data_IF_953082986255
#
_entry.id   IF_953082986255
#
_cell.length_a   1.000
_cell.length_b   1.000
_cell.length_c   1.000
_cell.angle_alpha   90.00
_cell.angle_beta   90.00
_cell.angle_gamma   90.00
#
_symmetry.space_group_name_H-M   'P 1'
#
loop_
_entity.id
_entity.type
_entity.pdbx_description
1 polymer ?
#
# COMPACT_ATOMS: atom_id res chain seq x y z
N UNK A 1 6.71 -15.17 -3.04
CA UNK A 1 6.50 -14.48 -4.16
C UNK A 1 8.34 -13.83 -3.88
N UNK A 2 9.36 -13.36 -4.66
CA UNK A 2 10.17 -12.00 -4.97
C UNK A 2 9.20 -10.60 -4.49
N UNK A 3 9.21 -10.02 -3.09
CA UNK A 3 8.93 -9.04 -3.28
C UNK A 3 8.92 -7.67 -4.63
N UNK A 4 9.36 -7.75 -5.67
CA UNK A 4 9.45 -6.90 -6.90
C UNK A 4 8.53 -7.56 -7.14
N UNK A 5 8.15 -8.94 -7.53
CA UNK A 5 6.90 -9.70 -8.41
C UNK A 5 5.39 -9.66 -7.64
N UNK A 6 5.39 -8.93 -6.17
CA UNK A 6 4.63 -8.26 -5.67
C UNK A 6 4.17 -7.11 -6.14
N UNK A 7 4.87 -6.25 -5.80
CA UNK A 7 5.39 -4.68 -6.18
C UNK A 7 4.64 -5.06 -7.30
N UNK A 8 5.00 -5.21 -8.58
CA UNK A 8 4.27 -5.35 -10.04
C UNK A 8 2.90 -5.81 -10.20
N UNK A 9 2.65 -6.69 -9.69
CA UNK A 9 1.32 -7.09 -9.41
C UNK A 9 0.04 -6.13 -8.72
N UNK A 10 0.78 -5.23 -7.83
CA UNK A 10 0.35 -4.22 -7.22
C UNK A 10 0.02 -2.70 -7.16
N UNK A 11 0.64 -2.87 -9.04
CA UNK A 11 0.64 -1.16 -9.23
C UNK A 11 -0.79 -1.06 -9.55
N UNK A 12 -1.45 0.29 -9.02
CA UNK A 12 -2.64 1.34 -9.50
C UNK A 12 -3.57 0.43 -8.33
N UNK A 13 -2.74 -0.43 -7.10
CA UNK A 13 -3.93 -0.47 -5.96
C UNK A 13 -3.79 -0.24 -4.57
N UNK A 14 -4.50 0.20 -3.98
CA UNK A 14 -3.82 0.38 -2.09
C UNK A 14 -3.61 -0.55 -2.03
N UNK A 15 -2.29 -0.18 -0.83
CA UNK A 15 -1.40 -0.74 -0.31
C UNK A 15 -0.81 -0.49 0.64
N UNK A 16 -0.46 -1.75 1.81
CA UNK A 16 -0.01 -1.47 2.95
C UNK A 16 1.93 -1.91 2.58
N UNK A 17 2.52 -0.97 2.77
CA UNK A 17 3.98 -1.09 3.02
C UNK A 17 4.77 -1.31 4.40
N UNK A 18 5.70 -2.56 4.91
CA UNK A 18 6.10 -2.73 5.81
C UNK A 18 7.89 -2.40 5.80
N UNK A 19 8.08 -1.08 6.36
CA UNK A 19 9.59 -0.91 6.41
C UNK A 19 10.69 -1.94 7.06
N UNK A 20 12.05 -1.85 6.75
CA UNK A 20 12.93 -2.75 7.69
C UNK A 20 13.28 -1.97 8.43
N UNK A 21 13.10 -0.77 8.80
CA UNK A 21 13.56 -0.02 10.19
C UNK A 21 12.06 -0.25 11.60
N UNK A 22 11.31 -1.17 10.71
CA UNK A 22 10.13 -1.69 11.33
C UNK A 22 8.68 -0.87 11.27
N UNK A 23 9.14 0.63 10.62
CA UNK A 23 7.76 1.43 10.68
C UNK A 23 6.94 0.93 8.87
N UNK A 24 5.65 1.77 9.05
CA UNK A 24 4.60 1.43 8.12
C UNK A 24 4.09 2.05 7.37
N UNK A 25 3.73 2.71 5.85
CA UNK A 25 3.25 3.51 5.40
C UNK A 25 1.87 2.89 3.96
N UNK A 26 0.72 3.55 3.84
CA UNK A 26 0.00 3.25 2.92
C UNK A 26 -0.46 4.28 1.87
N UNK A 27 -0.80 3.73 0.84
CA UNK A 27 -1.07 4.69 -0.29
C UNK A 27 -0.87 4.35 -1.35
N UNK A 28 -1.11 4.26 -2.47
CA UNK A 28 -1.62 3.64 -4.15
C UNK A 28 -0.15 3.29 -4.26
N UNK A 29 0.35 2.36 -4.78
CA UNK A 29 1.49 2.17 -5.33
C UNK A 29 1.12 1.99 -6.90
N UNK A 30 2.10 3.47 -7.50
CA UNK A 30 1.65 3.72 -8.85
C UNK A 30 2.68 3.32 -10.14
N UNK A 31 4.21 3.17 -9.38
CA UNK A 31 4.92 2.47 -10.15
C UNK A 31 6.31 1.66 -9.47
N UNK A 32 6.83 0.98 -10.61
CA UNK A 32 8.32 0.49 -10.07
C UNK A 32 9.32 0.29 -11.00
N UNK A 33 10.18 1.49 -10.70
CA UNK A 33 11.06 1.95 -11.53
C UNK A 33 12.64 2.01 -10.16
N UNK A 34 13.82 2.05 -11.04
CA UNK A 34 15.26 2.05 -10.77
C UNK A 34 15.35 1.08 -9.28
N UNK A 35 14.95 0.40 -9.44
CA UNK A 35 15.23 -0.24 -7.92
C UNK A 35 13.94 0.24 -6.79
N UNK A 36 12.81 0.78 -7.18
CA UNK A 36 12.13 1.38 -6.25
C UNK A 36 10.45 1.39 -6.75
N UNK A 37 9.91 1.03 -5.72
CA UNK A 37 8.37 1.51 -5.58
C UNK A 37 8.47 3.15 -5.59
N UNK A 38 7.09 3.66 -6.43
CA UNK A 38 6.75 4.61 -6.34
C UNK A 38 5.54 4.76 -5.88
N UNK A 39 5.49 5.67 -4.37
CA UNK A 39 3.72 5.18 -3.56
C UNK A 39 2.94 7.08 -3.37
N UNK A 40 1.85 6.85 -3.85
CA UNK A 40 0.83 8.16 -3.83
C UNK A 40 0.44 8.15 -2.15
N UNK A 41 1.33 9.24 -1.02
CA UNK A 41 0.61 8.70 0.52
C UNK A 41 -0.22 10.03 0.85
N UNK A 42 -1.10 10.25 1.32
CA UNK A 42 -1.80 11.17 1.91
C UNK A 42 -0.11 12.43 3.61
N UNK A 43 -0.05 13.10 3.12
CA UNK A 43 0.82 14.56 3.45
C UNK A 43 -0.21 14.95 4.45
N UNK A 44 -1.14 16.13 4.44
CA UNK A 44 -1.88 17.06 4.91
C UNK A 44 -2.98 17.93 4.38
N UNK A 45 -3.76 17.75 4.84
CA UNK A 45 -5.59 18.60 4.40
C UNK A 45 -5.86 17.81 3.10
N UNK A 46 -5.53 18.14 2.01
CA UNK A 46 -6.00 17.76 0.80
C UNK A 46 -5.06 17.91 0.00
N UNK A 47 -3.45 17.65 0.48
CA UNK A 47 -2.39 17.25 0.00
C UNK A 47 -2.05 15.89 -0.39
N UNK A 48 -1.25 15.16 -1.06
CA UNK A 48 -0.57 13.81 -1.39
C UNK A 48 0.65 13.92 -2.25
N UNK A 49 1.69 13.21 -1.63
CA UNK A 49 2.62 13.48 -2.44
C UNK A 49 3.43 11.74 -2.89
N UNK A 50 4.25 12.03 -4.03
CA UNK A 50 4.80 11.18 -4.25
C UNK A 50 6.03 10.65 -3.35
N UNK A 51 6.11 9.23 -2.65
CA UNK A 51 7.02 9.11 -1.92
C UNK A 51 7.89 7.63 -2.70
N UNK A 52 9.07 7.64 -2.85
CA UNK A 52 9.91 6.06 -3.18
C UNK A 52 10.48 5.80 -2.03
N UNK A 53 10.49 4.55 -2.15
CA UNK A 53 11.51 3.26 -1.28
C UNK A 53 12.12 2.60 -2.25
N UNK A 54 13.06 2.27 -2.06
CA UNK A 54 14.11 1.61 -2.58
C UNK A 54 13.86 -0.07 -2.14
N UNK A 55 13.97 -1.65 -2.98
CA UNK A 55 13.59 -2.33 -2.49
C UNK A 55 14.21 -2.84 -1.00
N UNK A 56 15.42 -2.17 -0.75
CA UNK A 56 16.54 -2.77 0.57
C UNK A 56 15.11 -2.24 1.64
N UNK A 57 14.76 -1.07 1.37
CA UNK A 57 13.96 -0.20 2.93
C UNK A 57 12.46 -1.23 2.95
N UNK A 58 12.18 -1.95 2.01
CA UNK A 58 10.90 -2.62 2.18
C UNK A 58 11.17 -4.11 2.61
N UNK A 59 10.23 -3.98 3.45
CA UNK A 59 10.50 -5.69 4.11
C UNK A 59 9.18 -6.50 3.31
N UNK A 60 8.12 -5.82 3.11
CA UNK A 60 7.08 -6.54 2.20
C UNK A 60 6.00 -5.36 1.98
N UNK A 61 4.98 -5.93 0.89
CA UNK A 61 3.51 -5.31 0.37
C UNK A 61 2.46 -5.96 0.21
N UNK A 62 1.63 -5.37 1.10
CA UNK A 62 0.27 -6.48 1.28
C UNK A 62 -0.53 -5.28 0.61
N UNK A 63 -1.61 -5.66 -0.38
CA UNK A 63 -2.91 -5.11 -0.53
C UNK A 63 -3.28 -4.88 0.31
N UNK A 64 -4.30 -3.97 -0.04
CA UNK A 64 -4.65 -2.91 1.44
C UNK A 64 -6.55 -3.77 1.63
N UNK A 65 -6.54 -4.20 2.86
CA UNK A 65 -8.16 -4.86 2.65
C UNK A 65 -9.12 -3.85 2.70
N UNK A 66 -10.39 -4.94 2.44
CA UNK A 66 -11.27 -4.62 2.72
C UNK A 66 -11.71 -3.71 4.01
N UNK A 67 -12.71 -3.24 3.79
CA UNK A 67 -13.42 -2.55 5.73
C UNK A 67 -14.12 -3.45 5.83
N UNK A 68 -14.51 -4.16 7.24
CA UNK A 68 -15.18 -5.15 7.18
C UNK A 68 -16.70 -4.73 7.00
N UNK A 69 -17.30 -5.24 6.48
CA UNK A 69 -18.69 -5.10 6.66
C UNK A 69 -19.47 -4.32 7.78
N UNK A 70 -20.40 -2.80 7.61
CA UNK A 70 -20.53 -3.05 8.71
C UNK A 70 -22.02 -4.00 9.16
N UNK A 71 -22.25 -4.76 10.15
CA UNK A 71 -23.39 -5.44 10.16
C UNK A 71 -24.25 -4.83 10.20
N UNK A 72 -25.08 -5.17 8.94
CA UNK A 72 -26.45 -4.86 9.04
C UNK A 72 -27.53 -5.89 9.37
N UNK A 73 -28.17 -6.09 11.11
CA UNK A 73 -28.61 -6.43 11.10
C UNK A 73 -30.27 -6.79 9.81
N UNK A 74 -30.14 -7.72 9.22
CA UNK A 74 -31.21 -8.16 8.58
C UNK A 74 -32.36 -7.98 10.06
N UNK A 75 -33.57 -7.35 8.73
CA UNK A 75 -34.85 -7.40 9.95
C UNK A 75 -35.49 -9.42 9.53
N UNK A 76 -35.71 -9.67 10.80
CA UNK A 76 -36.11 -11.61 11.21
C UNK A 76 -37.84 -10.87 10.59
N UNK A 77 -37.86 -11.81 9.84
CA UNK A 77 -39.62 -11.77 9.27
C UNK A 77 -40.41 -12.71 10.01
#
# INVERSE_FOLDING_TARGET
>A
MPIQQKAYALIGRPVGISLMDGTGVSGILCSVQGGSIYVIEYLYHTQFATKHYTFNQVRDILPFPQCPQPYTPQPLY
#
